data_IF_070716377884
#
_entry.id   IF_070716377884
#
_cell.length_a   1.000
_cell.length_b   1.000
_cell.length_c   1.000
_cell.angle_alpha   90.00
_cell.angle_beta   90.00
_cell.angle_gamma   90.00
#
_symmetry.space_group_name_H-M   'P 1'
#
loop_
_entity.id
_entity.type
_entity.pdbx_description
1 polymer ?
#
# COMPACT_ATOMS: atom_id res chain seq x y z
N UNK A 1 16.79 0.50 -9.79
CA UNK A 1 15.85 -0.58 -9.51
C UNK A 1 16.76 -1.12 -8.27
N UNK A 2 15.37 -1.14 -7.08
CA UNK A 2 16.42 -1.92 -5.69
C UNK A 2 16.28 -3.90 -5.63
N UNK A 3 16.70 -3.96 -5.92
CA UNK A 3 16.56 -5.71 -5.91
C UNK A 3 17.36 -6.56 -4.82
N UNK A 4 17.69 -5.58 -4.16
CA UNK A 4 18.05 -6.25 -2.51
C UNK A 4 16.88 -6.13 -1.76
N UNK A 5 16.32 -4.62 -1.39
CA UNK A 5 15.23 -4.31 -0.59
C UNK A 5 14.15 -5.01 -0.88
N UNK A 6 13.85 -5.57 -2.36
CA UNK A 6 12.58 -6.13 -2.74
C UNK A 6 12.68 -7.55 -2.14
N UNK A 7 14.06 -8.48 -2.20
CA UNK A 7 14.32 -9.39 -1.97
C UNK A 7 14.18 -9.90 -0.40
N UNK A 8 14.86 -9.00 0.40
CA UNK A 8 15.16 -8.96 1.96
C UNK A 8 13.20 -8.56 2.16
N UNK A 9 12.82 -7.75 1.50
CA UNK A 9 10.83 -7.19 2.10
C UNK A 9 10.45 -8.95 1.61
N UNK A 10 10.53 -9.27 0.62
CA UNK A 10 10.06 -10.97 0.22
C UNK A 10 10.47 -12.00 1.14
N UNK A 11 11.51 -11.77 1.23
CA UNK A 11 12.06 -12.98 2.36
C UNK A 11 10.94 -12.60 4.08
N UNK A 12 11.20 -11.72 4.61
CA UNK A 12 10.49 -11.36 5.57
C UNK A 12 8.94 -11.33 5.41
N UNK A 13 8.10 -11.21 4.44
CA UNK A 13 6.65 -11.88 4.22
C UNK A 13 6.73 -13.32 4.16
N UNK A 14 7.15 -13.99 3.48
CA UNK A 14 7.74 -15.13 3.74
C UNK A 14 7.32 -15.88 5.17
N UNK A 15 8.91 -15.53 5.95
CA UNK A 15 8.86 -15.96 7.25
C UNK A 15 7.55 -15.61 8.27
N UNK A 16 6.69 -14.25 8.36
CA UNK A 16 6.28 -13.89 8.65
C UNK A 16 4.61 -13.36 7.71
N UNK A 17 4.00 -14.03 6.89
CA UNK A 17 3.21 -13.50 6.12
C UNK A 17 2.02 -12.51 6.90
N UNK A 18 1.09 -12.35 8.19
CA UNK A 18 0.10 -12.02 8.77
C UNK A 18 0.37 -10.98 9.22
N UNK A 19 1.34 -10.47 9.84
CA UNK A 19 1.85 -9.59 10.75
C UNK A 19 3.16 -8.67 10.07
N UNK A 20 3.16 -8.67 8.50
CA UNK A 20 4.61 -7.96 8.15
C UNK A 20 3.37 -6.69 6.77
N UNK A 21 2.66 -6.25 7.75
CA UNK A 21 2.29 -4.52 7.10
C UNK A 21 3.01 -3.49 6.28
N UNK A 22 4.46 -3.31 7.29
CA UNK A 22 5.82 -2.85 6.46
C UNK A 22 6.48 -3.07 5.68
N UNK A 23 6.61 -4.70 5.17
CA UNK A 23 6.52 -5.18 4.40
C UNK A 23 6.28 -5.22 3.05
N UNK A 24 4.66 -5.47 3.02
CA UNK A 24 3.66 -4.99 1.97
C UNK A 24 3.85 -3.70 1.38
N UNK A 25 3.73 -2.72 2.91
CA UNK A 25 3.68 -1.43 2.19
C UNK A 25 4.85 -0.88 1.48
N UNK A 26 5.92 -1.98 2.09
CA UNK A 26 7.39 -1.05 1.19
C UNK A 26 7.56 -1.75 -0.41
N UNK A 27 6.77 -2.48 -0.60
CA UNK A 27 6.65 -3.37 -1.64
C UNK A 27 5.43 -2.89 -2.52
N UNK A 28 4.61 -2.18 -2.36
CA UNK A 28 3.72 -1.41 -2.87
C UNK A 28 4.68 0.06 -3.30
N UNK A 29 5.25 0.78 -1.88
CA UNK A 29 6.24 1.95 -2.70
C UNK A 29 7.07 1.14 -3.93
N UNK A 30 7.81 0.44 -3.60
CA UNK A 30 8.87 0.30 -4.73
C UNK A 30 8.24 0.12 -6.12
N UNK A 31 6.95 -0.48 -6.59
CA UNK A 31 6.22 -0.87 -7.59
C UNK A 31 5.48 0.33 -7.98
N UNK A 32 5.48 1.50 -6.80
CA UNK A 32 5.00 2.84 -7.00
C UNK A 32 5.93 3.50 -8.10
N UNK A 33 7.32 3.23 -7.44
CA UNK A 33 8.67 3.86 -8.15
C UNK A 33 9.12 3.70 -9.20
N UNK A 34 8.67 2.37 -9.75
CA UNK A 34 8.83 1.61 -10.99
C UNK A 34 7.04 1.94 -12.22
N UNK A 35 6.42 2.45 -11.45
CA UNK A 35 5.14 3.06 -12.52
C UNK A 35 4.70 1.83 -12.59
N UNK A 36 4.91 0.33 -12.01
CA UNK A 36 4.04 -0.80 -11.99
C UNK A 36 2.92 -0.36 -10.52
N UNK A 37 1.68 0.63 -11.49
CA UNK A 37 0.38 0.59 -10.73
C UNK A 37 -0.41 -0.60 -10.00
N UNK A 38 -0.35 -1.79 -10.95
CA UNK A 38 -1.56 -2.58 -10.71
C UNK A 38 -0.77 -3.52 -9.86
N UNK A 39 0.70 -3.91 -9.75
CA UNK A 39 1.91 -4.49 -8.22
C UNK A 39 1.92 -3.51 -7.08
N UNK A 40 1.79 -2.06 -7.38
CA UNK A 40 1.47 -1.17 -6.16
C UNK A 40 0.15 -1.28 -5.37
N UNK A 41 -1.38 -1.42 -6.08
CA UNK A 41 -2.59 -1.81 -5.65
C UNK A 41 -2.41 -2.64 -4.71
N UNK A 42 -1.94 -4.02 -5.82
CA UNK A 42 -2.11 -5.16 -4.95
C UNK A 42 -1.58 -5.28 -3.63
N UNK A 43 0.00 -5.06 -3.52
CA UNK A 43 0.51 -5.09 -2.24
C UNK A 43 -0.29 -3.73 -1.03
N UNK A 44 -0.44 -2.84 -1.33
CA UNK A 44 -1.34 -1.81 -0.81
C UNK A 44 -2.71 -2.42 -0.15
N UNK A 45 -3.20 -3.36 -0.90
CA UNK A 45 -4.55 -3.97 -0.50
C UNK A 45 -4.14 -4.69 0.45
N UNK A 46 -3.08 -5.31 0.67
CA UNK A 46 -2.49 -6.34 1.33
C UNK A 46 -2.50 -5.31 2.57
N UNK A 47 -1.43 -4.61 2.46
CA UNK A 47 -1.27 -3.49 3.64
C UNK A 47 -2.44 -3.08 4.51
N UNK A 48 -3.39 -2.82 3.49
CA UNK A 48 -4.89 -2.43 4.70
C UNK A 48 -5.17 -3.23 4.89
N UNK A 49 -5.33 -4.43 4.15
CA UNK A 49 -5.93 -5.70 5.21
C UNK A 49 -5.57 -6.20 6.29
N UNK A 50 -4.09 -6.04 6.87
CA UNK A 50 -3.10 -6.31 8.40
C UNK A 50 -3.55 -4.99 9.30
N UNK A 51 -3.47 -3.80 8.42
CA UNK A 51 -3.82 -2.64 9.38
C UNK A 51 -4.43 -1.86 8.55
N UNK A 52 -6.08 -1.92 8.97
CA UNK A 52 -7.47 -1.18 8.50
C UNK A 52 -7.38 0.13 8.94
N UNK A 53 -6.39 0.63 9.87
CA UNK A 53 -6.48 2.09 10.12
C UNK A 53 -5.06 3.36 9.87
N UNK A 54 -4.16 2.57 8.88
CA UNK A 54 -3.04 3.13 8.79
C UNK A 54 -3.23 4.06 7.62
N UNK A 55 -3.11 5.61 7.89
CA UNK A 55 -3.01 6.96 7.08
C UNK A 55 -2.16 6.65 5.79
N UNK A 56 -0.95 5.66 6.08
CA UNK A 56 -0.02 5.86 5.09
C UNK A 56 -0.18 4.39 3.74
N UNK A 57 -1.27 4.00 4.79
CA UNK A 57 -1.75 2.51 3.27
C UNK A 57 -2.94 3.42 2.12
N UNK A 58 -3.39 3.96 2.63
CA UNK A 58 -4.37 4.83 1.95
C UNK A 58 -3.81 5.77 0.87
N UNK A 59 -2.50 6.49 1.12
CA UNK A 59 -1.82 7.33 0.49
C UNK A 59 -1.14 6.04 -0.83
N UNK A 60 -1.16 5.23 -0.42
CA UNK A 60 -0.03 4.25 -1.62
C UNK A 60 -1.34 4.08 -2.63
N UNK A 61 -2.58 3.41 -1.72
CA UNK A 61 -3.62 3.17 -2.69
C UNK A 61 -3.93 4.38 -3.79
N UNK A 62 -4.07 5.34 -2.62
CA UNK A 62 -4.33 6.58 -4.03
C UNK A 62 -3.04 6.68 -4.91
N UNK A 63 -2.25 7.02 -4.65
CA UNK A 63 -1.09 7.04 -5.71
C UNK A 63 -1.33 5.78 -7.00
N UNK A 64 -1.51 4.66 -6.72
CA UNK A 64 -1.67 3.86 -7.44
C UNK A 64 -2.47 3.78 -8.13
N UNK A 65 -3.97 4.47 -7.62
CA UNK A 65 -4.73 4.37 -8.77
C UNK A 65 -4.93 6.00 -9.65
N UNK A 66 -4.49 6.79 -9.23
CA UNK A 66 -3.87 7.78 -9.88
C UNK A 66 -3.33 7.16 -10.69
N UNK A 67 -2.18 6.85 -11.05
CA UNK A 67 -1.49 6.20 -11.60
C UNK A 67 -2.23 5.62 -12.97
N UNK A 68 -3.24 4.68 -12.85
CA UNK A 68 -3.95 3.79 -13.08
C UNK A 68 -5.29 4.96 -13.92
N UNK A 69 -5.41 6.29 -13.53
CA UNK A 69 -6.71 6.73 -13.78
C UNK A 69 -8.10 6.43 -13.35
N UNK A 70 -8.03 5.71 -12.28
CA UNK A 70 -8.91 5.18 -11.27
C UNK A 70 -9.76 6.07 -10.72
N UNK A 71 -9.77 7.78 -11.26
CA UNK A 71 -10.40 8.52 -10.39
C UNK A 71 -11.02 8.29 -9.32
N UNK A 72 -12.47 7.62 -9.44
CA UNK A 72 -13.00 7.15 -8.69
C UNK A 72 -12.56 6.28 -7.31
N UNK A 73 -11.85 5.35 -7.41
CA UNK A 73 -11.04 4.44 -6.47
C UNK A 73 -10.59 5.85 -5.55
N UNK A 74 -9.92 6.99 -6.83
CA UNK A 74 -8.89 7.60 -5.72
C UNK A 74 -9.74 8.30 -4.47
N UNK A 75 -10.95 9.09 -5.36
CA UNK A 75 -12.06 9.57 -4.31
C UNK A 75 -12.41 8.74 -3.27
N UNK A 76 -13.04 7.36 -3.48
CA UNK A 76 -13.51 6.71 -2.50
C UNK A 76 -11.95 6.49 -1.22
N UNK A 77 -10.63 6.19 -1.68
CA UNK A 77 -9.70 6.00 -0.55
C UNK A 77 -9.41 7.34 -0.02
N UNK A 78 -9.61 8.59 0.01
CA UNK A 78 -9.30 9.73 0.34
C UNK A 78 -10.47 10.39 1.18
N UNK A 79 -11.68 9.71 0.95
CA UNK A 79 -12.69 9.61 1.99
C UNK A 79 -12.77 8.73 2.91
N UNK A 80 -11.73 7.30 2.89
CA UNK A 80 -11.62 6.66 3.54
C UNK A 80 -10.50 7.25 4.71
N UNK A 81 -9.07 7.83 3.91
CA UNK A 81 -8.35 8.40 4.83
C UNK A 81 -8.27 9.38 5.93
N UNK A 82 -9.51 10.56 5.01
CA UNK A 82 -10.64 11.77 6.25
C UNK A 82 -10.72 10.80 7.30
N UNK A 83 -12.02 9.73 6.96
CA UNK A 83 -12.42 9.43 8.03
C UNK A 83 -11.38 8.63 9.07
N UNK A 84 -10.66 8.14 8.75
CA UNK A 84 -9.62 7.30 9.78
C UNK A 84 -8.59 8.60 10.43
N UNK A 85 -8.27 9.52 10.10
CA UNK A 85 -7.73 10.63 10.37
C UNK A 85 -8.65 11.28 11.60
N UNK A 86 -9.84 10.95 11.58
CA UNK A 86 -11.10 12.23 12.46
C UNK A 86 -11.63 11.01 13.41
N UNK A 87 -11.19 9.85 13.33
CA UNK A 87 -11.56 8.47 14.28
C UNK A 87 -10.98 8.81 15.39
N UNK A 88 -10.93 9.17 16.67
CA UNK A 88 -9.96 9.41 17.58
C UNK A 88 -10.16 7.59 17.91
N UNK A 89 -8.11 7.53 18.36
CA UNK A 89 -7.77 6.44 19.03
C UNK A 89 -7.99 6.10 20.25
#
# INVERSE_FOLDING_TARGET
GFPAAERALRTSLRLNPEHNTDATAALAALALERRDFPTARTWAQQALASAPGRGATYALLIDACTGTGDHKAVGRYLERLLKADRSPA
#
